data_IF_384527215304
#
_entry.id   IF_384527215304
#
_cell.length_a   1.000
_cell.length_b   1.000
_cell.length_c   1.000
_cell.angle_alpha   90.00
_cell.angle_beta   90.00
_cell.angle_gamma   90.00
#
_symmetry.space_group_name_H-M   'P 1'
#
loop_
_entity.id
_entity.type
_entity.pdbx_description
1 polymer ?
#
# COMPACT_ATOMS: atom_id res chain seq x y z
N UNK A 1 18.07 30.11 59.41
CA UNK A 1 17.06 29.38 58.37
C UNK A 1 17.78 29.08 56.91
N UNK A 2 18.21 26.95 56.61
CA UNK A 2 17.96 26.73 55.90
C UNK A 2 16.94 27.29 54.74
N UNK A 3 17.38 27.52 53.66
CA UNK A 3 16.61 27.66 52.34
C UNK A 3 16.61 26.19 51.63
N UNK A 4 16.27 25.68 51.13
CA UNK A 4 16.06 24.71 50.85
C UNK A 4 16.16 24.73 49.21
N UNK A 5 17.39 24.26 48.82
CA UNK A 5 18.33 24.36 46.97
C UNK A 5 17.20 23.13 46.63
N UNK A 6 16.42 24.15 45.76
CA UNK A 6 15.99 23.29 44.72
C UNK A 6 16.55 22.43 43.75
N UNK A 7 17.39 21.65 43.96
CA UNK A 7 18.36 21.15 43.12
C UNK A 7 17.47 20.91 41.62
N UNK A 8 17.53 22.25 40.40
CA UNK A 8 16.42 21.71 39.39
C UNK A 8 17.16 20.51 38.76
N UNK A 9 16.57 19.46 38.72
CA UNK A 9 17.56 18.40 37.57
C UNK A 9 17.33 18.81 36.60
N UNK A 10 18.35 19.58 35.33
CA UNK A 10 18.54 19.72 34.40
C UNK A 10 19.13 18.39 33.58
N UNK A 11 17.57 17.18 33.68
CA UNK A 11 17.98 16.11 32.75
C UNK A 11 18.73 16.62 31.39
N UNK A 12 19.97 16.41 30.97
CA UNK A 12 20.39 16.91 29.71
C UNK A 12 19.63 16.45 28.62
N UNK A 13 19.32 17.62 27.69
CA UNK A 13 17.98 17.47 26.58
C UNK A 13 19.00 16.53 25.81
N UNK A 14 20.45 16.44 25.87
CA UNK A 14 21.47 15.48 25.06
C UNK A 14 20.73 14.48 25.19
N UNK A 15 20.77 13.86 26.55
CA UNK A 15 21.12 12.55 27.20
C UNK A 15 19.87 12.02 26.70
N UNK A 16 18.80 12.99 26.87
CA UNK A 16 16.92 12.91 26.72
C UNK A 16 17.31 11.91 25.19
N UNK A 17 17.61 12.67 24.41
CA UNK A 17 17.68 12.77 22.73
C UNK A 17 18.41 11.63 22.45
N UNK A 18 19.76 11.21 23.49
CA UNK A 18 20.74 10.00 22.53
C UNK A 18 19.98 8.76 23.03
N UNK A 19 18.48 8.71 23.82
CA UNK A 19 17.88 7.23 24.70
C UNK A 19 16.90 7.32 23.62
N UNK A 20 16.37 8.40 22.86
CA UNK A 20 15.01 8.44 21.95
C UNK A 20 16.10 7.84 20.98
N UNK A 21 17.28 7.75 20.31
CA UNK A 21 18.05 7.49 19.23
C UNK A 21 18.10 6.02 19.37
N UNK A 22 18.33 5.52 20.57
CA UNK A 22 19.00 4.46 20.84
C UNK A 22 17.72 3.07 20.96
N UNK A 23 16.25 3.82 21.27
CA UNK A 23 15.29 3.48 21.20
C UNK A 23 14.70 3.00 19.70
N UNK A 24 14.51 4.47 18.73
CA UNK A 24 14.36 4.02 17.64
C UNK A 24 15.15 3.28 16.92
N UNK A 25 16.94 3.16 17.18
CA UNK A 25 17.59 1.68 16.55
C UNK A 25 16.84 1.02 16.67
N UNK A 26 16.53 0.38 17.98
CA UNK A 26 15.92 -1.03 18.80
C UNK A 26 14.76 -1.74 18.03
N UNK A 27 13.61 -0.37 18.04
CA UNK A 27 12.43 -0.49 17.08
C UNK A 27 12.99 -1.22 15.48
N UNK A 28 14.00 -0.05 14.64
CA UNK A 28 14.23 -0.26 13.71
C UNK A 28 14.93 -1.98 13.53
N UNK A 29 15.46 -2.51 14.75
CA UNK A 29 16.11 -3.77 15.06
C UNK A 29 14.86 -4.70 14.84
N UNK A 30 14.69 -4.54 15.49
CA UNK A 30 13.33 -4.92 16.17
C UNK A 30 12.23 -5.57 14.82
N UNK A 31 11.85 -4.75 13.82
CA UNK A 31 11.50 -4.74 12.77
C UNK A 31 11.95 -5.32 11.68
N UNK A 32 13.28 -5.33 11.33
CA UNK A 32 14.16 -5.90 10.76
C UNK A 32 14.18 -7.20 11.11
N UNK A 33 14.44 -7.73 11.96
CA UNK A 33 14.20 -9.45 12.47
C UNK A 33 13.37 -9.70 12.32
N UNK A 34 11.64 -9.10 12.77
CA UNK A 34 10.55 -9.67 12.30
C UNK A 34 10.77 -10.00 10.55
N UNK A 35 10.79 -8.71 9.78
CA UNK A 35 10.82 -8.54 7.99
C UNK A 35 11.42 -9.92 7.86
N UNK A 36 13.09 -10.52 8.41
CA UNK A 36 13.58 -11.21 8.08
C UNK A 36 13.24 -12.41 8.14
N UNK A 37 12.50 -12.70 9.42
CA UNK A 37 11.57 -13.82 9.20
C UNK A 37 10.65 -14.30 8.86
N UNK A 38 9.74 -13.44 8.29
CA UNK A 38 8.37 -13.23 7.23
C UNK A 38 9.18 -13.35 5.75
N UNK A 39 10.60 -13.26 5.31
CA UNK A 39 10.93 -13.45 4.00
C UNK A 39 11.44 -14.68 3.92
N UNK A 40 12.11 -15.01 5.26
CA UNK A 40 12.47 -16.63 4.96
C UNK A 40 11.49 -17.67 5.57
N UNK A 41 9.93 -17.43 5.96
CA UNK A 41 8.71 -18.12 6.03
C UNK A 41 8.43 -18.25 4.39
N UNK A 42 7.88 -17.46 3.76
CA UNK A 42 7.66 -17.03 2.88
C UNK A 42 8.69 -17.91 1.43
N UNK A 43 9.83 -18.20 1.65
CA UNK A 43 10.72 -18.72 1.27
C UNK A 43 10.63 -19.76 1.35
N UNK A 44 10.85 -20.37 2.25
CA UNK A 44 10.37 -21.74 3.20
C UNK A 44 9.08 -22.25 2.67
N UNK A 45 8.01 -22.04 2.58
CA UNK A 45 6.64 -21.85 1.94
C UNK A 45 6.94 -22.64 0.08
N UNK A 46 7.85 -22.33 -0.54
CA UNK A 46 7.98 -22.32 -2.18
C UNK A 46 7.16 -21.48 -2.51
N UNK A 47 6.79 -20.55 -2.17
CA UNK A 47 5.98 -19.38 -2.75
C UNK A 47 6.33 -18.73 -4.08
N UNK A 48 7.71 -18.16 -3.71
CA UNK A 48 8.86 -17.78 -4.71
C UNK A 48 9.31 -18.56 -5.67
N UNK A 49 9.69 -19.59 -5.34
CA UNK A 49 9.74 -20.91 -6.46
C UNK A 49 8.88 -20.75 -7.77
N UNK A 50 7.48 -21.33 -6.99
CA UNK A 50 6.09 -21.32 -8.04
C UNK A 50 5.80 -20.27 -8.27
N UNK A 51 6.34 -18.95 -8.34
CA UNK A 51 5.67 -18.28 -8.88
C UNK A 51 7.16 -17.68 -10.09
N UNK A 52 8.42 -18.23 -9.83
CA UNK A 52 9.69 -17.88 -11.16
C UNK A 52 9.27 -18.67 -11.96
N UNK A 53 8.56 -20.51 -12.12
CA UNK A 53 8.17 -21.36 -12.64
C UNK A 53 6.91 -21.10 -13.17
N UNK A 54 5.83 -20.54 -12.79
CA UNK A 54 4.90 -19.70 -13.69
C UNK A 54 5.07 -18.63 -14.46
N UNK A 55 6.23 -17.65 -14.31
CA UNK A 55 6.75 -16.77 -15.33
C UNK A 55 7.27 -17.57 -15.99
N UNK A 56 8.52 -18.63 -15.73
CA UNK A 56 9.00 -18.88 -17.19
C UNK A 56 8.12 -19.75 -18.18
N UNK A 57 6.93 -20.34 -17.70
CA UNK A 57 6.17 -21.01 -18.16
C UNK A 57 4.98 -20.23 -19.01
N UNK A 58 5.03 -19.06 -18.80
CA UNK A 58 4.22 -17.94 -19.29
C UNK A 58 5.13 -17.34 -20.04
N UNK A 59 6.78 -17.08 -20.23
CA UNK A 59 7.50 -16.98 -21.45
C UNK A 59 8.09 -17.84 -22.04
N UNK A 60 7.37 -18.87 -22.23
CA UNK A 60 7.94 -20.31 -22.82
C UNK A 60 9.22 -20.93 -22.69
N UNK A 61 9.93 -20.24 -21.61
CA UNK A 61 11.51 -20.86 -20.85
C UNK A 61 11.08 -22.22 -20.24
N UNK A 62 11.46 -23.12 -21.57
CA UNK A 62 11.71 -24.46 -20.54
C UNK A 62 13.05 -24.91 -19.80
N UNK A 63 13.22 -25.74 -18.81
CA UNK A 63 14.89 -25.92 -18.23
C UNK A 63 15.56 -26.04 -18.77
N UNK A 64 15.17 -26.89 -20.18
CA UNK A 64 16.02 -26.98 -21.24
C UNK A 64 16.59 -25.68 -22.27
N UNK A 65 15.61 -25.28 -22.67
CA UNK A 65 15.72 -23.64 -23.48
C UNK A 65 16.49 -22.56 -22.19
N UNK A 66 16.33 -22.38 -20.97
CA UNK A 66 16.65 -21.92 -19.87
C UNK A 66 18.52 -21.64 -20.40
N UNK A 67 19.11 -22.89 -20.25
CA UNK A 67 20.07 -23.06 -20.67
C UNK A 67 21.08 -22.63 -21.84
N UNK A 68 19.87 -22.94 -22.62
CA UNK A 68 20.21 -22.19 -24.21
C UNK A 68 20.18 -20.76 -24.54
N UNK A 69 19.09 -20.46 -23.72
CA UNK A 69 18.86 -18.68 -24.06
C UNK A 69 20.04 -18.18 -22.87
N UNK A 70 20.47 -18.47 -21.65
CA UNK A 70 21.70 -18.29 -21.41
C UNK A 70 22.78 -18.14 -21.66
N UNK A 71 23.01 -19.48 -22.95
CA UNK A 71 24.08 -19.58 -23.93
C UNK A 71 23.91 -18.54 -25.05
N UNK A 72 22.99 -18.09 -25.34
CA UNK A 72 22.88 -16.71 -26.35
C UNK A 72 22.83 -15.91 -26.20
N UNK A 73 22.44 -15.38 -24.61
CA UNK A 73 22.98 -14.18 -24.19
C UNK A 73 24.53 -13.66 -24.08
N UNK A 74 25.02 -15.04 -23.22
CA UNK A 74 26.70 -14.98 -23.10
C UNK A 74 27.08 -15.04 -24.56
N UNK A 75 26.88 -15.29 -25.77
CA UNK A 75 27.44 -15.26 -27.40
C UNK A 75 26.88 -13.46 -27.64
N UNK A 76 25.89 -13.24 -26.83
CA UNK A 76 25.85 -11.68 -27.61
C UNK A 76 26.68 -10.82 -27.05
N UNK A 77 27.04 -11.24 -25.67
CA UNK A 77 27.73 -9.96 -24.91
C UNK A 77 29.56 -10.49 -25.13
N UNK A 78 29.21 -11.35 -25.72
CA UNK A 78 31.05 -11.60 -26.64
C UNK A 78 32.15 -12.34 -25.77
N UNK A 79 31.10 -13.19 -24.07
CA UNK A 79 32.31 -14.03 -23.60
C UNK A 79 32.15 -15.59 -24.59
N UNK A 80 33.36 -15.63 -24.40
CA UNK A 80 33.79 -17.59 -25.19
C UNK A 80 33.16 -18.51 -24.35
N UNK A 81 32.08 -18.72 -24.78
CA UNK A 81 31.64 -20.25 -24.21
C UNK A 81 31.98 -21.27 -23.84
N UNK A 82 32.95 -21.62 -22.85
CA UNK A 82 34.13 -22.59 -23.06
C UNK A 82 33.31 -23.80 -23.00
N UNK A 83 33.39 -24.40 -24.03
CA UNK A 83 32.09 -25.93 -23.96
C UNK A 83 33.31 -27.06 -23.11
N UNK A 84 32.89 -27.54 -22.02
CA UNK A 84 32.90 -28.79 -21.63
C UNK A 84 31.90 -29.63 -20.93
N UNK A 85 31.20 -29.93 -21.77
CA UNK A 85 29.89 -31.01 -21.59
C UNK A 85 28.52 -30.96 -21.87
N UNK A 86 28.39 -29.49 -22.70
CA UNK A 86 26.98 -29.58 -23.11
C UNK A 86 26.64 -30.51 -24.59
N UNK A 87 26.15 -31.75 -24.56
CA UNK A 87 25.83 -32.22 -25.68
C UNK A 87 24.37 -31.75 -25.73
N UNK A 88 23.35 -31.35 -26.84
CA UNK A 88 22.82 -30.93 -27.20
C UNK A 88 21.88 -32.34 -28.41
N UNK A 89 21.09 -33.05 -27.11
CA UNK A 89 20.91 -34.54 -27.97
C UNK A 89 19.23 -34.76 -28.16
N UNK A 90 18.36 -33.68 -28.48
CA UNK A 90 17.00 -33.11 -28.51
C UNK A 90 16.72 -31.70 -28.96
N UNK A 91 15.99 -31.17 -29.68
CA UNK A 91 15.19 -30.50 -30.05
C UNK A 91 13.88 -30.18 -29.42
N UNK A 92 13.85 -29.89 -28.31
CA UNK A 92 12.53 -30.00 -27.78
C UNK A 92 11.58 -28.70 -27.97
N UNK A 93 10.38 -28.48 -29.00
CA UNK A 93 9.84 -27.35 -29.23
C UNK A 93 8.92 -27.18 -28.30
N UNK A 94 9.13 -26.23 -27.06
CA UNK A 94 8.16 -25.53 -26.50
C UNK A 94 7.17 -25.29 -26.93
N UNK A 95 5.75 -24.83 -26.92
CA UNK A 95 4.76 -24.72 -27.19
C UNK A 95 4.00 -24.01 -26.55
N UNK A 96 4.36 -22.33 -26.56
CA UNK A 96 4.02 -21.60 -25.71
C UNK A 96 2.55 -21.57 -25.20
N UNK A 97 1.83 -22.21 -25.15
CA UNK A 97 0.25 -22.69 -25.29
C UNK A 97 -0.58 -21.52 -23.65
N UNK A 98 0.76 -21.54 -22.93
CA UNK A 98 0.22 -20.74 -21.28
C UNK A 98 -0.03 -19.24 -21.84
N UNK A 99 0.82 -18.76 -22.33
CA UNK A 99 0.51 -17.04 -22.92
C UNK A 99 -0.80 -17.06 -23.43
N UNK A 100 -1.11 -17.87 -24.25
CA UNK A 100 -1.85 -17.80 -25.43
C UNK A 100 -3.47 -17.90 -24.00
N UNK A 101 -3.39 -18.17 -23.50
CA UNK A 101 -4.40 -19.27 -22.57
C UNK A 101 -4.56 -17.73 -21.41
N UNK A 102 -3.78 -17.59 -21.09
CA UNK A 102 -3.29 -16.26 -19.73
C UNK A 102 -4.22 -15.02 -20.50
N UNK A 103 -3.45 -14.66 -21.62
CA UNK A 103 -4.16 -13.43 -21.87
C UNK A 103 -5.54 -13.31 -22.66
N UNK A 104 -5.87 -14.76 -22.73
CA UNK A 104 -7.34 -15.11 -23.35
C UNK A 104 -8.64 -14.79 -21.89
N UNK A 105 -7.56 -14.95 -21.12
CA UNK A 105 -8.52 -15.32 -19.56
C UNK A 105 -8.44 -13.96 -18.96
N UNK A 106 -7.11 -13.42 -19.15
CA UNK A 106 -6.96 -12.03 -18.23
C UNK A 106 -8.40 -10.82 -19.15
N UNK A 107 -8.11 -11.07 -20.24
CA UNK A 107 -9.34 -10.22 -21.29
C UNK A 107 -10.35 -10.19 -21.19
N UNK A 108 -10.87 -11.67 -20.66
CA UNK A 108 -12.31 -11.97 -20.33
C UNK A 108 -12.17 -11.24 -19.02
N UNK A 109 -11.26 -11.90 -18.00
CA UNK A 109 -11.76 -11.28 -16.85
C UNK A 109 -11.64 -9.81 -16.29
N UNK A 110 -11.00 -8.95 -17.26
CA UNK A 110 -10.77 -7.66 -17.01
C UNK A 110 -12.10 -7.05 -17.51
N UNK A 111 -13.13 -7.56 -19.09
CA UNK A 111 -14.15 -6.79 -19.34
C UNK A 111 -15.44 -7.55 -18.37
N UNK A 112 -15.31 -8.61 -18.45
CA UNK A 112 -16.54 -8.95 -17.33
C UNK A 112 -16.44 -7.79 -15.88
N UNK A 113 -15.43 -7.51 -14.86
CA UNK A 113 -15.02 -7.03 -13.49
C UNK A 113 -14.77 -5.50 -14.10
N UNK A 114 -14.41 -5.13 -15.12
CA UNK A 114 -13.77 -3.57 -15.53
C UNK A 114 -15.04 -3.09 -16.85
N UNK A 115 -16.62 -2.98 -16.64
CA UNK A 115 -17.62 -2.55 -17.85
C UNK A 115 -16.78 -1.40 -18.04
N UNK A 116 -16.95 -0.96 -19.47
CA UNK A 116 -16.26 0.66 -19.66
C UNK A 116 -17.51 1.48 -19.44
N UNK A 117 -18.66 1.25 -19.70
CA UNK A 117 -19.77 1.90 -19.11
C UNK A 117 -20.52 1.97 -17.90
N UNK A 118 -20.08 1.25 -17.37
CA UNK A 118 -20.62 1.07 -15.24
C UNK A 118 -19.29 0.91 -13.99
N UNK A 119 -19.86 0.91 -12.84
CA UNK A 119 -18.95 0.75 -12.17
C UNK A 119 -18.65 -0.38 -11.85
N UNK A 120 -17.53 -0.74 -11.45
CA UNK A 120 -17.15 -2.63 -11.05
C UNK A 120 -17.68 -2.58 -8.82
N UNK A 121 -17.80 -1.62 -8.66
CA UNK A 121 -18.80 -1.91 -7.27
C UNK A 121 -19.66 -0.64 -7.01
N UNK A 122 -20.24 -0.91 -5.96
CA UNK A 122 -21.58 -0.18 -5.50
C UNK A 122 -21.33 -0.23 -4.20
N UNK A 123 -22.26 1.22 -3.28
CA UNK A 123 -22.62 1.26 -2.03
C UNK A 123 -24.18 0.82 -1.69
N UNK A 124 -24.47 0.20 -1.25
CA UNK A 124 -26.22 0.27 -0.50
C UNK A 124 -26.06 0.32 0.42
N UNK A 125 -27.16 1.34 1.18
CA UNK A 125 -27.62 1.80 2.36
C UNK A 125 -28.01 0.24 3.31
N UNK A 126 -27.79 0.61 4.49
CA UNK A 126 -27.54 -0.62 5.38
C UNK A 126 -28.97 -0.99 6.11
N UNK A 127 -29.13 -2.17 5.79
CA UNK A 127 -30.61 -2.29 6.32
C UNK A 127 -30.98 -2.38 7.70
N UNK A 128 -31.07 -1.32 8.43
CA UNK A 128 -31.52 -1.42 9.68
C UNK A 128 -33.26 -2.24 9.96
N UNK A 129 -32.52 -2.91 11.05
CA UNK A 129 -33.48 -4.09 11.14
C UNK A 129 -35.07 -3.11 11.94
N UNK A 130 -34.64 -2.32 12.47
CA UNK A 130 -35.70 -1.06 13.05
C UNK A 130 -36.46 -0.98 12.13
N UNK A 131 -35.71 0.00 11.18
CA UNK A 131 -36.69 0.48 9.89
C UNK A 131 -37.18 -0.55 9.00
N UNK A 132 -37.02 -1.80 8.88
CA UNK A 132 -37.57 -2.82 8.50
C UNK A 132 -38.87 -3.35 9.27
N UNK A 133 -38.81 -2.92 10.34
CA UNK A 133 -40.05 -3.66 11.33
C UNK A 133 -41.21 -2.13 11.11
N UNK A 134 -40.97 -1.14 10.98
CA UNK A 134 -42.01 0.04 10.75
C UNK A 134 -42.00 0.34 9.56
N UNK A 135 -41.70 -0.66 7.92
CA UNK A 135 -41.62 -0.68 6.86
C UNK A 135 -43.25 -1.38 6.93
N UNK A 136 -43.34 -2.54 7.73
CA UNK A 136 -44.20 -3.57 7.82
C UNK A 136 -45.53 -3.18 8.46
N UNK A 137 -45.49 -2.19 9.45
CA UNK A 137 -46.64 -1.58 10.77
C UNK A 137 -47.10 -1.01 9.37
N UNK A 138 -48.71 -0.83 9.20
CA UNK A 138 -49.78 0.35 8.89
C UNK A 138 -49.43 1.19 9.83
N UNK A 139 -49.44 1.40 11.50
CA UNK A 139 -49.73 1.85 12.39
C UNK A 139 -49.23 3.68 11.97
N UNK A 140 -49.95 4.40 13.04
CA UNK A 140 -49.87 5.91 12.78
C UNK A 140 -48.63 5.84 13.46
N UNK A 141 -47.72 6.82 12.59
CA UNK A 141 -46.41 7.62 13.71
C UNK A 141 -47.06 8.50 15.18
N UNK A 142 -46.79 8.10 16.07
CA UNK A 142 -47.17 8.76 17.26
C UNK A 142 -45.65 9.92 17.69
N UNK A 143 -45.79 10.63 17.90
CA UNK A 143 -44.39 11.64 18.32
C UNK A 143 -44.21 10.58 20.21
N UNK A 144 -42.86 10.52 20.45
CA UNK A 144 -42.51 9.60 21.92
C UNK A 144 -42.91 10.63 23.04
N UNK A 145 -42.74 12.08 22.84
CA UNK A 145 -43.33 13.14 23.89
C UNK A 145 -44.68 13.37 24.13
N UNK A 146 -45.36 13.69 22.80
CA UNK A 146 -46.87 14.30 22.94
C UNK A 146 -47.91 13.23 22.91
N UNK A 147 -47.75 11.64 22.29
CA UNK A 147 -48.51 10.95 22.07
C UNK A 147 -49.35 11.23 20.81
N UNK A 148 -49.58 12.34 20.21
CA UNK A 148 -49.98 12.82 18.82
C UNK A 148 -49.47 12.40 17.97
N UNK A 149 -50.53 12.13 16.89
CA UNK A 149 -50.00 11.60 15.25
C UNK A 149 -49.14 12.86 14.80
N UNK A 150 -48.02 12.42 14.64
CA UNK A 150 -47.04 13.12 13.27
C UNK A 150 -47.77 13.55 12.09
N UNK A 151 -48.05 14.89 12.00
CA UNK A 151 -48.38 15.10 10.89
C UNK A 151 -47.83 15.66 9.60
N UNK A 152 -47.50 15.86 8.55
CA UNK A 152 -46.65 16.33 7.32
C UNK A 152 -46.72 17.96 7.58
N UNK A 153 -45.77 18.59 7.13
CA UNK A 153 -45.70 20.19 7.05
C UNK A 153 -47.00 20.76 6.20
N UNK A 154 -48.22 19.88 5.66
CA UNK A 154 -49.12 19.78 4.53
C UNK A 154 -50.61 19.61 5.75
N UNK A 155 -50.49 18.83 6.87
CA UNK A 155 -51.55 18.58 8.05
C UNK A 155 -52.16 17.09 7.46
N UNK A 156 -50.99 16.56 6.82
CA UNK A 156 -51.89 14.92 6.92
C UNK A 156 -51.05 13.97 7.52
N UNK A 157 -52.07 12.86 8.30
CA UNK A 157 -51.66 11.86 9.09
C UNK A 157 -50.26 11.34 8.57
N UNK A 158 -49.00 11.10 9.13
CA UNK A 158 -47.76 10.26 8.85
C UNK A 158 -47.84 8.95 9.33
N UNK A 159 -48.00 8.11 8.51
CA UNK A 159 -47.62 6.66 8.61
C UNK A 159 -46.16 6.22 9.02
N UNK A 160 -46.09 5.02 10.53
CA UNK A 160 -44.46 5.04 10.19
C UNK A 160 -44.27 4.28 9.05
N UNK A 161 -44.76 4.04 8.08
CA UNK A 161 -44.43 3.22 6.87
C UNK A 161 -43.87 4.37 6.15
N UNK A 162 -44.38 5.22 5.76
CA UNK A 162 -44.68 6.68 5.00
C UNK A 162 -42.96 7.18 5.72
N UNK A 163 -42.53 7.63 6.98
CA UNK A 163 -41.23 7.83 7.70
C UNK A 163 -39.95 6.63 7.54
N UNK A 164 -40.35 5.42 7.44
CA UNK A 164 -39.68 4.39 7.15
C UNK A 164 -39.30 4.80 5.33
N UNK A 165 -40.09 5.07 5.02
CA UNK A 165 -39.80 4.90 3.29
C UNK A 165 -38.96 6.66 3.08
N UNK A 166 -39.28 7.55 3.96
CA UNK A 166 -38.61 8.78 3.84
C UNK A 166 -36.98 8.59 4.00
N UNK A 167 -36.96 7.74 5.28
CA UNK A 167 -35.47 7.86 5.85
C UNK A 167 -34.80 6.40 5.33
N UNK A 168 -35.19 5.86 4.22
CA UNK A 168 -34.28 4.19 3.48
C UNK A 168 -34.37 5.43 2.16
N UNK A 169 -35.21 6.41 1.75
CA UNK A 169 -35.05 7.21 0.30
C UNK A 169 -33.88 8.63 1.20
N UNK A 170 -33.53 9.19 2.10
CA UNK A 170 -32.92 9.72 2.33
C UNK A 170 -31.15 9.09 2.56
N UNK A 171 -31.55 7.82 3.08
CA UNK A 171 -30.03 7.07 3.24
C UNK A 171 -29.77 6.83 1.99
N UNK A 172 -30.65 6.21 1.01
CA UNK A 172 -30.25 5.87 -0.90
C UNK A 172 -29.65 7.32 -1.11
N UNK A 173 -30.34 8.10 -0.84
CA UNK A 173 -29.40 9.59 -1.49
C UNK A 173 -28.10 9.98 -0.81
N UNK A 174 -27.65 9.78 0.48
CA UNK A 174 -26.30 9.60 0.92
C UNK A 174 -26.04 8.66 0.45
N UNK A 175 -25.88 7.36 0.34
CA UNK A 175 -25.15 6.43 -0.20
C UNK A 175 -24.98 6.85 -1.93
N UNK A 176 -25.83 7.37 -2.86
CA UNK A 176 -25.48 7.55 -3.90
C UNK A 176 -24.74 8.58 -4.15
N UNK A 177 -24.70 9.78 -3.15
CA UNK A 177 -23.81 10.69 -2.96
C UNK A 177 -22.19 10.92 -2.93
N UNK A 178 -22.04 9.47 -1.49
CA UNK A 178 -20.59 9.31 -0.96
C UNK A 178 -20.49 8.31 -2.45
N UNK A 179 -21.09 7.43 -3.11
CA UNK A 179 -20.65 7.04 -4.56
C UNK A 179 -19.94 7.56 -5.67
N UNK A 180 -20.96 8.91 -5.56
CA UNK A 180 -20.41 9.61 -6.23
C UNK A 180 -18.79 10.25 -6.11
N UNK A 181 -19.14 10.94 -5.08
CA UNK A 181 -17.48 11.25 -4.31
C UNK A 181 -16.64 9.76 -4.58
N UNK A 182 -16.72 8.79 -3.79
CA UNK A 182 -15.61 7.86 -4.16
C UNK A 182 -15.35 7.77 -5.78
N UNK A 183 -16.38 7.76 -6.37
CA UNK A 183 -16.32 7.24 -8.16
C UNK A 183 -15.62 8.34 -8.25
N UNK A 184 -15.30 9.75 -7.93
CA UNK A 184 -14.29 10.86 -8.39
C UNK A 184 -12.90 10.86 -8.17
N UNK A 185 -13.00 9.97 -7.07
CA UNK A 185 -11.66 10.11 -6.59
C UNK A 185 -10.82 8.28 -7.16
N UNK A 186 -11.36 7.75 -7.16
CA UNK A 186 -11.45 6.08 -7.88
C UNK A 186 -11.08 6.73 -9.70
N UNK A 187 -11.32 8.06 -10.01
CA UNK A 187 -11.10 8.10 -11.62
C UNK A 187 -9.44 8.55 -11.13
N UNK A 188 -9.41 9.68 -10.50
CA UNK A 188 -8.39 10.20 -9.87
C UNK A 188 -6.96 9.59 -10.08
N UNK A 189 -7.25 8.69 -9.57
CA UNK A 189 -6.11 7.73 -9.05
C UNK A 189 -5.81 6.72 -10.00
N UNK A 190 -6.43 6.32 -11.36
CA UNK A 190 -6.46 5.77 -11.96
C UNK A 190 -6.33 4.27 -11.92
N UNK A 191 -7.29 4.21 -10.80
CA UNK A 191 -8.00 3.05 -10.06
C UNK A 191 -7.82 1.72 -11.38
N UNK A 192 -8.87 1.56 -12.25
CA UNK A 192 -9.10 1.06 -13.67
C UNK A 192 -7.98 0.69 -14.08
N UNK A 193 -6.54 1.43 -14.78
CA UNK A 193 -5.82 1.51 -14.96
C UNK A 193 -4.29 0.23 -14.29
N UNK A 194 -4.57 0.94 -13.28
CA UNK A 194 -3.76 -0.29 -12.32
C UNK A 194 -4.44 -1.75 -12.24
N UNK A 195 -5.51 -1.47 -11.65
CA UNK A 195 -6.40 -2.86 -11.04
C UNK A 195 -6.09 -3.73 -12.79
N UNK A 196 -6.81 -3.62 -13.94
CA UNK A 196 -5.77 -4.46 -15.28
C UNK A 196 -4.93 -4.69 -14.96
N UNK A 197 -3.34 -4.14 -14.39
CA UNK A 197 -2.21 -4.66 -14.10
C UNK A 197 -2.53 -5.77 -13.09
N UNK A 198 -2.88 -5.60 -12.29
CA UNK A 198 -3.35 -6.28 -11.11
C UNK A 198 -3.70 -7.58 -11.15
N UNK A 199 -5.25 -7.68 -12.80
CA UNK A 199 -5.60 -8.67 -13.06
C UNK A 199 -4.68 -9.75 -13.91
N UNK A 200 -3.34 -8.77 -14.80
CA UNK A 200 -2.52 -9.60 -15.78
C UNK A 200 -1.78 -9.93 -14.48
N UNK A 201 -0.95 -9.85 -13.51
CA UNK A 201 -0.62 -10.56 -12.29
C UNK A 201 -1.04 -11.69 -11.70
N UNK A 202 -2.56 -11.32 -11.15
CA UNK A 202 -3.49 -12.95 -10.92
C UNK A 202 -3.04 -13.77 -11.86
N UNK A 203 -3.55 -13.13 -12.83
CA UNK A 203 -3.35 -14.39 -14.44
C UNK A 203 -2.33 -15.18 -14.24
N UNK A 204 -1.18 -14.56 -14.26
CA UNK A 204 0.14 -14.74 -14.60
C UNK A 204 0.80 -15.65 -13.11
N UNK A 205 0.39 -14.92 -12.05
CA UNK A 205 1.39 -15.55 -10.50
C UNK A 205 0.25 -16.24 -9.70
N UNK A 206 -1.30 -16.08 -10.23
CA UNK A 206 -1.86 -16.71 -9.15
C UNK A 206 -2.51 -15.55 -8.17
N UNK A 207 -1.69 -14.49 -7.60
CA UNK A 207 -1.98 -13.46 -6.80
C UNK A 207 -1.65 -12.01 -7.81
N UNK A 208 -2.39 -10.81 -6.70
CA UNK A 208 -2.40 -9.70 -7.54
C UNK A 208 -2.71 -8.76 -6.13
N UNK A 209 -1.62 -7.81 -5.96
CA UNK A 209 -1.95 -6.65 -5.09
C UNK A 209 -1.85 -5.34 -5.59
N UNK A 210 -2.46 -4.45 -4.87
CA UNK A 210 -3.25 -3.64 -5.13
C UNK A 210 -2.88 -2.54 -4.05
N UNK A 211 -2.50 -1.40 -3.84
CA UNK A 211 -1.82 -0.09 -3.04
C UNK A 211 -2.70 1.20 -3.30
N UNK A 212 -3.86 1.18 -2.59
CA UNK A 212 -5.09 2.43 -3.22
C UNK A 212 -6.48 2.37 -2.95
N UNK A 213 -7.14 3.54 -2.34
CA UNK A 213 -6.15 5.04 -2.93
C UNK A 213 -5.43 5.45 -1.60
N UNK A 214 -3.97 5.74 -1.58
CA UNK A 214 -3.15 6.66 -0.62
C UNK A 214 -3.31 8.15 -1.22
N UNK A 215 -3.61 9.13 -1.02
CA UNK A 215 -3.05 9.95 -0.53
C UNK A 215 -1.20 10.80 -0.84
N UNK A 216 -1.34 10.67 -2.06
CA UNK A 216 -0.08 11.32 -2.52
C UNK A 216 0.22 12.70 -2.66
N UNK A 217 1.19 13.24 -2.46
CA UNK A 217 1.66 14.91 -2.74
C UNK A 217 2.12 15.20 -4.16
N UNK A 218 0.87 15.21 -5.20
CA UNK A 218 1.69 15.70 -6.07
C UNK A 218 1.99 17.14 -6.32
N UNK A 219 3.04 17.48 -6.76
CA UNK A 219 3.03 19.33 -7.21
C UNK A 219 2.89 19.31 -8.65
N UNK A 220 1.69 20.01 -8.56
CA UNK A 220 1.33 20.36 -9.66
C UNK A 220 1.92 21.68 -9.89
N UNK A 221 2.21 22.49 -11.40
CA UNK A 221 2.25 24.06 -11.40
C UNK A 221 0.79 24.16 -11.99
N UNK A 222 0.59 25.16 -10.84
CA UNK A 222 -0.95 26.15 -11.19
C UNK A 222 -0.24 27.34 -11.77
N UNK A 223 -0.55 27.58 -12.61
CA UNK A 223 -0.88 29.51 -13.33
C UNK A 223 -2.13 29.97 -12.68
N UNK A 224 -1.13 30.85 -11.57
CA UNK A 224 -2.33 32.11 -11.19
C UNK A 224 -1.95 33.32 -11.58
N UNK A 225 -2.92 34.20 -12.34
CA UNK A 225 -2.74 35.53 -12.79
C UNK A 225 -2.36 36.06 -11.37
N UNK A 226 -1.41 36.80 -10.85
CA UNK A 226 -1.10 37.72 -10.30
C UNK A 226 -0.91 39.13 -10.69
N UNK A 227 -1.58 39.77 -10.31
CA UNK A 227 -1.24 41.24 -10.71
C UNK A 227 -0.63 42.70 -10.23
N UNK A 228 0.74 42.78 -10.56
CA UNK A 228 1.56 43.39 -9.74
C UNK A 228 0.87 45.01 -9.76
N UNK A 229 1.62 45.80 -8.67
CA UNK A 229 0.81 47.43 -8.30
C UNK A 229 0.76 48.28 -9.45
N UNK A 230 1.17 47.68 -10.79
CA UNK A 230 1.23 48.65 -12.24
C UNK A 230 0.24 47.93 -13.45
N UNK A 231 -0.32 47.12 -12.48
CA UNK A 231 -1.42 46.20 -13.50
C UNK A 231 -1.39 45.95 -14.61
N UNK A 232 0.02 45.08 -14.70
CA UNK A 232 -0.07 44.59 -15.41
C UNK A 232 0.05 42.75 -15.00
N UNK A 233 -0.45 41.97 -15.78
CA UNK A 233 -1.02 40.44 -15.28
C UNK A 233 0.26 39.98 -15.87
N UNK A 234 1.06 39.46 -15.10
CA UNK A 234 2.33 38.35 -15.39
C UNK A 234 2.54 37.37 -14.61
N UNK A 235 1.73 35.93 -15.38
CA UNK A 235 1.71 34.96 -14.69
C UNK A 235 2.77 34.38 -14.24
N UNK A 236 2.90 34.01 -12.84
CA UNK A 236 3.66 33.36 -11.72
C UNK A 236 3.25 31.88 -12.09
N UNK A 237 4.28 30.88 -12.31
CA UNK A 237 4.31 29.19 -11.74
C UNK A 237 4.14 29.18 -10.14
N UNK A 238 3.15 28.59 -9.70
CA UNK A 238 2.87 28.88 -8.18
C UNK A 238 2.47 26.72 -8.46
N UNK A 239 4.27 26.11 -7.21
CA UNK A 239 4.10 24.99 -7.42
C UNK A 239 2.82 24.73 -6.28
N UNK A 240 1.46 24.34 -6.24
CA UNK A 240 0.60 24.04 -5.63
C UNK A 240 0.89 22.56 -5.20
N UNK A 241 1.03 22.42 -4.00
CA UNK A 241 1.12 20.74 -3.22
C UNK A 241 -0.42 20.72 -3.17
N UNK A 242 -1.22 19.88 -3.93
CA UNK A 242 -2.15 19.20 -4.09
C UNK A 242 -2.23 17.32 -3.84
N UNK A 243 -3.00 17.33 -2.82
CA UNK A 243 -3.73 15.72 -1.86
C UNK A 243 -4.42 15.15 -3.01
N UNK A 244 -3.28 14.23 -3.94
CA UNK A 244 -4.50 13.86 -4.72
C UNK A 244 -4.45 12.16 -4.42
N UNK A 245 -5.37 11.14 -4.44
CA UNK A 245 -5.53 9.73 -4.36
C UNK A 245 -4.84 9.34 -5.06
N UNK A 246 -3.74 8.48 -4.96
CA UNK A 246 -2.98 7.61 -6.06
C UNK A 246 -3.67 5.87 -5.75
N UNK A 247 -3.61 5.21 -6.64
CA UNK A 247 -3.38 3.42 -6.76
C UNK A 247 -2.15 3.37 -7.32
N UNK A 248 -1.76 2.28 -6.65
CA UNK A 248 -1.08 1.83 -7.36
C UNK A 248 -0.43 0.22 -7.26
N UNK A 249 -0.46 -0.49 -8.61
CA UNK A 249 0.15 -1.85 -8.45
C UNK A 249 0.80 -2.49 -7.57
N UNK A 250 1.20 -3.00 -6.85
CA UNK A 250 2.35 -3.66 -6.03
C UNK A 250 2.49 -5.23 -6.82
N UNK A 251 4.15 -4.97 -7.17
CA UNK A 251 4.50 -6.41 -7.05
C UNK A 251 4.27 -7.32 -6.52
N UNK A 252 3.52 -8.78 -6.59
CA UNK A 252 3.47 -9.66 -5.29
C UNK A 252 4.46 -10.05 -4.72
N UNK A 253 5.78 -10.03 -5.56
CA UNK A 253 6.97 -10.71 -4.96
C UNK A 253 8.03 -9.56 -4.11
N UNK A 254 7.34 -8.56 -4.18
CA UNK A 254 7.82 -7.23 -2.94
C UNK A 254 6.97 -7.23 -1.78
N UNK A 255 5.60 -7.65 -2.24
CA UNK A 255 4.77 -7.56 -0.46
C UNK A 255 4.98 -9.05 0.41
N UNK A 256 5.08 -8.88 1.37
CA UNK A 256 5.44 -9.72 2.82
C UNK A 256 4.55 -9.86 4.04
N UNK A 257 3.18 -10.61 3.29
CA UNK A 257 2.02 -10.34 4.54
C UNK A 257 2.42 -11.04 5.85
N UNK A 258 1.73 -11.06 7.23
CA UNK A 258 2.55 -11.91 8.00
C UNK A 258 2.19 -13.45 7.92
N UNK A 259 3.28 -14.16 7.97
CA UNK A 259 3.28 -15.96 7.68
C UNK A 259 1.98 -16.43 8.65
N UNK A 260 1.56 -15.99 9.57
CA UNK A 260 0.56 -16.10 10.48
C UNK A 260 -0.94 -15.73 10.48
N UNK A 261 -1.31 -15.14 9.09
CA UNK A 261 -2.27 -14.85 8.68
C UNK A 261 -3.42 -16.15 8.67
N UNK A 262 -2.88 -16.96 8.03
CA UNK A 262 -3.84 -18.08 7.80
C UNK A 262 -4.46 -17.50 5.97
N UNK A 263 -5.71 -18.01 6.04
CA UNK A 263 -6.54 -17.34 4.65
C UNK A 263 -6.76 -16.31 4.81
N UNK A 264 -6.98 -15.29 5.99
CA UNK A 264 -7.10 -13.66 6.11
C UNK A 264 -6.14 -13.06 6.68
N UNK A 265 -5.37 -11.92 5.43
CA UNK A 265 -4.56 -11.00 5.76
C UNK A 265 -4.73 -9.92 6.74
N UNK A 266 -5.96 -9.83 6.82
CA UNK A 266 -6.53 -9.24 8.10
C UNK A 266 -6.46 -9.47 9.42
N UNK A 267 -5.88 -10.86 9.70
CA UNK A 267 -6.39 -11.77 11.04
C UNK A 267 -4.98 -11.74 11.28
N UNK A 268 -3.69 -11.71 11.00
CA UNK A 268 -2.29 -11.44 10.72
C UNK A 268 -1.45 -9.83 11.38
N UNK A 269 -0.17 -9.60 11.98
CA UNK A 269 0.08 -8.44 12.55
C UNK A 269 -0.20 -7.72 11.42
N UNK A 270 0.54 -7.36 10.24
CA UNK A 270 0.95 -7.11 9.39
C UNK A 270 1.19 -6.89 7.96
N UNK A 271 1.70 -6.27 7.21
CA UNK A 271 2.48 -6.83 5.84
C UNK A 271 3.53 -5.55 5.14
N UNK A 272 4.62 -6.28 5.05
CA UNK A 272 5.74 -5.32 4.73
C UNK A 272 5.53 -5.28 3.36
N UNK A 273 6.01 -4.23 2.46
CA UNK A 273 6.22 -3.55 1.40
C UNK A 273 7.33 -3.36 0.86
N UNK A 274 8.03 -4.05 0.14
CA UNK A 274 9.18 -3.66 -0.20
C UNK A 274 9.72 -2.63 -2.08
N UNK A 275 10.23 -1.61 -1.55
CA UNK A 275 10.61 -0.99 -3.08
C UNK A 275 11.97 -1.05 -3.57
N UNK A 276 12.52 -0.69 -4.09
CA UNK A 276 13.83 -0.24 -4.71
C UNK A 276 13.73 1.41 -4.98
N UNK A 277 14.87 2.54 -4.14
CA UNK A 277 15.01 2.97 -4.47
C UNK A 277 16.29 3.72 -5.02
N UNK A 278 16.20 4.62 -5.78
CA UNK A 278 17.57 5.45 -5.79
C UNK A 278 17.95 6.32 -5.17
N UNK A 279 19.53 7.01 -4.76
CA UNK A 279 19.82 7.86 -3.85
C UNK A 279 18.89 9.25 -4.34
N UNK A 280 18.78 9.95 -5.05
CA UNK A 280 17.78 10.36 -5.79
C UNK A 280 16.08 10.84 -4.81
N UNK A 281 15.83 9.36 -4.98
CA UNK A 281 14.56 9.37 -4.48
C UNK A 281 14.62 9.25 -2.75
N UNK A 282 15.10 9.04 -2.57
CA UNK A 282 15.74 8.81 -0.66
C UNK A 282 15.75 10.22 -0.64
N UNK A 283 16.35 11.30 -1.25
CA UNK A 283 16.45 12.77 -1.32
C UNK A 283 15.58 13.79 -0.94
N UNK A 284 14.22 12.69 -1.97
CA UNK A 284 13.09 13.44 -2.25
C UNK A 284 12.03 13.49 -1.42
N UNK A 285 11.99 12.11 -0.19
CA UNK A 285 11.61 11.51 0.57
C UNK A 285 11.65 12.52 2.02
N UNK A 286 13.11 13.21 1.44
CA UNK A 286 13.39 14.57 3.01
C UNK A 286 12.15 15.74 2.59
N UNK A 287 11.84 15.44 1.47
CA UNK A 287 10.68 16.62 1.22
C UNK A 287 9.26 16.32 1.29
N UNK A 288 8.94 15.69 1.38
CA UNK A 288 7.80 15.21 2.28
C UNK A 288 8.02 15.10 3.62
N UNK A 289 6.29 15.66 3.96
CA UNK A 289 5.71 15.28 5.71
C UNK A 289 6.15 14.00 6.13
N UNK A 290 6.63 13.81 7.88
CA UNK A 290 6.44 12.95 8.12
C UNK A 290 7.98 11.79 8.11
N UNK A 291 8.77 12.01 7.43
CA UNK A 291 10.28 11.62 7.31
C UNK A 291 11.22 12.35 8.26
N UNK A 292 11.93 11.78 8.92
CA UNK A 292 13.00 11.79 9.95
C UNK A 292 14.31 12.47 8.81
N UNK A 293 14.47 13.60 8.37
CA UNK A 293 15.73 14.17 8.05
C UNK A 293 17.20 13.17 8.62
N UNK A 294 16.79 13.53 9.67
CA UNK A 294 18.23 13.32 10.21
C UNK A 294 18.79 12.04 9.75
N UNK A 295 17.64 11.15 9.74
CA UNK A 295 17.58 9.27 10.16
C UNK A 295 18.03 9.06 8.20
N UNK A 296 17.48 9.44 7.45
CA UNK A 296 17.62 9.88 5.91
C UNK A 296 19.07 10.21 5.88
N UNK A 297 19.13 10.98 6.34
CA UNK A 297 20.65 11.70 6.09
C UNK A 297 22.04 10.54 6.61
N UNK A 298 21.84 9.50 7.57
CA UNK A 298 22.32 8.61 8.15
C UNK A 298 22.38 7.59 7.24
N UNK A 299 21.25 7.20 6.83
CA UNK A 299 21.10 6.22 5.51
C UNK A 299 21.97 6.40 4.29
N UNK A 300 21.73 7.71 4.21
CA UNK A 300 22.58 8.11 3.02
C UNK A 300 24.09 8.52 2.95
N UNK A 301 24.24 8.47 3.78
CA UNK A 301 25.76 8.30 4.72
C UNK A 301 26.54 6.95 4.97
N UNK A 302 25.62 5.99 5.09
CA UNK A 302 26.00 4.67 5.18
C UNK A 302 25.79 4.10 4.50
N UNK A 303 25.39 4.37 2.74
CA UNK A 303 25.21 3.69 1.58
C UNK A 303 24.02 2.88 1.33
N UNK A 304 23.96 2.51 0.11
CA UNK A 304 22.30 1.29 -0.06
C UNK A 304 22.85 -0.02 0.82
N UNK A 305 22.58 -0.60 1.60
CA UNK A 305 22.39 -2.15 2.33
C UNK A 305 21.37 -2.75 2.15
N UNK A 306 21.29 -3.97 1.81
CA UNK A 306 20.08 -5.26 1.89
C UNK A 306 20.33 -5.89 2.79
N UNK A 307 18.81 -6.46 2.73
CA UNK A 307 18.28 -7.36 4.18
C UNK A 307 19.40 -8.65 3.29
N UNK A 308 20.04 -9.08 4.40
CA UNK A 308 21.07 -10.27 4.55
C UNK A 308 20.66 -11.49 4.03
N UNK A 309 19.01 -11.80 4.36
CA UNK A 309 18.32 -12.48 3.83
C UNK A 309 17.74 -12.57 2.56
N UNK A 310 17.36 -11.14 2.15
CA UNK A 310 16.94 -11.26 0.28
C UNK A 310 18.37 -11.46 -0.16
N UNK A 311 19.54 -10.62 -0.13
CA UNK A 311 20.61 -11.14 -0.55
C UNK A 311 21.25 -12.47 -0.76
N UNK A 312 20.89 -13.21 -0.09
CA UNK A 312 21.33 -14.62 -0.07
C UNK A 312 20.14 -15.88 -0.94
N UNK A 313 19.03 -15.18 -1.09
CA UNK A 313 18.33 -15.38 -1.98
C UNK A 313 17.90 -14.80 -3.49
N UNK A 314 18.53 -13.58 -3.81
CA UNK A 314 18.90 -12.96 -5.30
C UNK A 314 20.02 -13.52 -5.76
N UNK A 315 19.90 -14.03 -7.56
CA UNK A 315 20.94 -14.55 -8.06
C UNK A 315 22.04 -12.99 -8.02
N UNK A 316 23.39 -14.06 -8.26
CA UNK A 316 24.88 -13.48 -8.58
C UNK A 316 24.63 -12.02 -9.58
N UNK A 317 23.61 -12.29 -10.45
CA UNK A 317 23.53 -11.12 -12.22
C UNK A 317 22.70 -10.24 -11.33
N UNK A 318 21.75 -10.18 -10.52
CA UNK A 318 20.29 -9.51 -10.09
C UNK A 318 21.23 -8.45 -8.45
N UNK A 319 22.47 -9.14 -8.39
CA UNK A 319 23.02 -8.50 -7.05
C UNK A 319 23.71 -7.64 -7.65
N UNK A 320 24.49 -7.77 -8.84
CA UNK A 320 25.50 -6.31 -9.60
C UNK A 320 25.18 -5.76 -10.24
N UNK A 321 23.85 -5.67 -10.61
CA UNK A 321 22.67 -4.67 -10.80
C UNK A 321 21.84 -3.76 -10.14
N UNK A 322 21.90 -4.06 -8.25
CA UNK A 322 21.25 -3.54 -7.65
C UNK A 322 22.23 -2.61 -6.90
N UNK A 323 23.56 -2.27 -6.50
CA UNK A 323 24.43 -2.70 -6.04
C UNK A 323 24.58 -0.99 -5.42
N UNK A 324 23.58 0.02 -6.37
CA UNK A 324 23.30 1.33 -6.11
C UNK A 324 22.19 1.86 -5.78
N UNK A 325 21.05 0.92 -5.21
CA UNK A 325 19.74 0.67 -5.14
C UNK A 325 19.48 0.85 -3.38
N UNK A 326 18.74 1.50 -2.81
CA UNK A 326 18.68 1.33 -1.61
C UNK A 326 17.17 0.77 -1.90
N UNK A 327 16.74 -0.10 -0.06
CA UNK A 327 15.78 -0.92 -0.22
C UNK A 327 15.12 -0.22 0.73
N UNK A 328 14.36 0.44 0.26
CA UNK A 328 12.85 0.66 1.38
C UNK A 328 11.99 -0.18 1.46
N UNK A 329 11.71 -0.49 2.88
CA UNK A 329 10.43 -0.89 3.50
C UNK A 329 9.38 -0.89 4.62
N UNK A 330 8.09 -0.53 3.72
CA UNK A 330 6.69 -0.07 4.43
C UNK A 330 6.63 -1.28 5.42
N UNK A 331 5.87 -0.93 6.66
CA UNK A 331 5.70 -1.77 7.65
C UNK A 331 4.06 -1.48 7.45
N UNK A 332 3.21 -2.02 7.47
CA UNK A 332 1.27 -1.77 7.91
C UNK A 332 0.90 -2.63 8.93
N UNK A 333 0.95 -2.32 9.79
CA UNK A 333 0.78 -3.54 10.80
C UNK A 333 0.38 -2.53 12.40
N UNK A 334 0.17 -3.61 12.95
CA UNK A 334 0.69 -3.31 14.63
C UNK A 334 1.94 -3.08 15.12
N UNK A 335 1.97 -1.55 15.80
CA UNK A 335 2.85 -1.35 16.40
C UNK A 335 2.89 -1.13 17.90
N UNK A 336 3.69 -1.14 18.98
CA UNK A 336 3.68 -1.32 20.29
C UNK A 336 3.59 0.78 20.32
N UNK A 337 3.12 1.09 21.74
CA UNK A 337 2.85 1.82 21.79
C UNK A 337 4.45 3.25 22.25
N UNK A 338 5.36 2.16 22.98
CA UNK A 338 6.53 2.67 23.52
C UNK A 338 7.22 2.45 22.18
N UNK A 339 7.22 2.19 20.76
CA UNK A 339 8.17 2.06 20.18
C UNK A 339 7.34 3.34 19.07
N UNK A 340 6.43 3.61 19.10
CA UNK A 340 5.76 5.20 18.83
C UNK A 340 6.11 6.01 18.71
N UNK A 341 6.17 6.44 20.04
CA UNK A 341 6.61 7.12 20.81
C UNK A 341 7.89 7.52 20.96
N UNK A 342 9.17 6.71 20.47
CA UNK A 342 10.67 7.20 20.10
C UNK A 342 10.25 7.63 19.01
N UNK A 343 9.31 7.20 17.56
CA UNK A 343 9.34 7.94 16.56
C UNK A 343 8.91 9.25 16.83
N UNK A 344 8.38 9.49 17.93
CA UNK A 344 7.77 11.33 18.22
C UNK A 344 6.39 11.19 17.82
N UNK A 345 5.64 9.74 17.79
CA UNK A 345 4.41 10.23 17.17
C UNK A 345 3.69 9.72 18.70
N UNK A 346 2.30 10.93 19.17
CA UNK A 346 1.80 10.67 20.23
C UNK A 346 0.72 9.56 20.32
N UNK A 347 0.92 8.63 21.03
CA UNK A 347 0.08 7.55 20.63
C UNK A 347 -0.87 7.33 21.86
N UNK A 348 -1.37 8.64 22.28
CA UNK A 348 -2.54 8.50 23.53
C UNK A 348 -2.41 7.93 24.72
N UNK A 349 -3.22 7.33 25.38
CA UNK A 349 -2.98 6.37 26.69
C UNK A 349 -2.40 5.25 26.40
N UNK A 350 -1.72 4.74 27.45
CA UNK A 350 -1.18 3.45 27.08
C UNK A 350 -2.09 2.38 27.24
N UNK A 351 -2.48 1.26 26.15
CA UNK A 351 -4.02 0.38 26.70
C UNK A 351 -3.30 -0.88 26.18
N UNK A 352 -3.18 -1.60 27.10
CA UNK A 352 -2.81 -3.66 25.99
C UNK A 352 -3.86 -4.07 25.62
N UNK A 353 -4.85 -3.87 25.34
CA UNK A 353 -5.88 -3.87 24.86
C UNK A 353 -6.21 -3.60 23.58
N UNK A 354 -5.24 -2.18 23.18
CA UNK A 354 -5.16 -1.76 21.86
C UNK A 354 -4.50 -1.83 21.33
N UNK A 355 -4.86 -2.51 20.40
CA UNK A 355 -3.16 -2.17 18.72
C UNK A 355 -3.59 -1.06 17.97
N UNK A 356 -2.61 -0.53 18.22
CA UNK A 356 -1.91 0.66 17.35
C UNK A 356 -1.76 0.21 15.85
N UNK A 357 -2.19 0.54 14.37
CA UNK A 357 -2.15 -0.03 13.03
C UNK A 357 -1.55 1.84 12.60
N UNK A 358 -0.25 0.75 12.66
CA UNK A 358 0.79 2.34 11.67
C UNK A 358 1.31 1.96 10.49
N UNK A 359 1.83 3.10 10.16
CA UNK A 359 2.65 2.89 8.24
C UNK A 359 4.16 3.44 9.28
N UNK A 360 4.82 2.29 9.29
CA UNK A 360 6.41 2.13 9.39
C UNK A 360 7.47 2.61 8.19
N UNK A 361 7.99 3.70 7.76
CA UNK A 361 9.20 2.96 6.94
C UNK A 361 10.09 2.88 7.28
N UNK A 362 11.33 1.83 6.95
CA UNK A 362 12.62 1.74 6.82
C UNK A 362 13.74 1.99 5.72
N UNK A 363 14.64 2.31 5.80
CA UNK A 363 15.82 2.09 4.74
C UNK A 363 16.52 1.72 5.36
N UNK A 364 17.29 0.54 4.79
CA UNK A 364 18.13 -0.36 5.10
C UNK A 364 17.79 -1.58 6.61
N UNK A 365 18.16 -0.82 7.80
CA UNK A 365 17.12 -1.42 9.07
C UNK A 365 17.14 -0.42 10.10
N UNK A 366 16.99 0.90 9.09
CA UNK A 366 16.75 2.36 9.86
C UNK A 366 15.48 3.11 9.70
N UNK A 367 14.63 3.33 10.47
CA UNK A 367 13.33 3.86 10.40
C UNK A 367 13.54 5.48 10.29
N UNK A 368 12.74 5.83 9.29
CA UNK A 368 13.47 7.15 8.35
C UNK A 368 12.04 7.77 8.58
#
# INVERSE_FOLDING_TARGET
>A
MDFPQETVQYEDEQALREKQEEKLQSFGYALSRQRDEWIRNRYSAGTDKRWLEDLDQYNGKDNVNRAASQMMTSVEQGYPVTTQHAKPHRSTVYIGLTRQKTNAAEARIADILLPTDDRNWGIKPTPEPELMGMTSDDNMAVDPNTGAPMVDPQGNPLRKKDIARAVMEMARKKADAMQNEIDDQLVQCDYNGELRKVIHDAAVLGAGVIKGPVVTNRTRKAWQPYTDAQGAQIQQIEIVKELSPASFRVDVRNCFPDPGCGENIHSGKGIYERQKLTAKQVRDLAKQPGYMKEQLRKVLEEGPKRSATMQELESEEIRDLARDTYELWEYWGEVEHEDLESAGVSAGEKDVLRSISACVVMINNTVV
#
